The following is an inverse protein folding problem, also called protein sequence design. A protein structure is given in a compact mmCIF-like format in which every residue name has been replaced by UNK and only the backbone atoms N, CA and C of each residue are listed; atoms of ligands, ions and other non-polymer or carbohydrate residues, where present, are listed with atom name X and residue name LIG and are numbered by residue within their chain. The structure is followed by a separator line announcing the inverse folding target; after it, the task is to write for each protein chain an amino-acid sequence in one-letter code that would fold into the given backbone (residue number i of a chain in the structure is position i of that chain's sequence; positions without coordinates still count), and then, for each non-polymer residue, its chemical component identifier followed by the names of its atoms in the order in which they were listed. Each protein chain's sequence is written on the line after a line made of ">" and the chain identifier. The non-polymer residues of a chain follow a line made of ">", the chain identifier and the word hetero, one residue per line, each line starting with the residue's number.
data_IF_927870369571
#
_entry.id   IF_927870369571
#
_cell.length_a   1.000
_cell.length_b   1.000
_cell.length_c   1.000
_cell.angle_alpha   90.00
_cell.angle_beta   90.00
_cell.angle_gamma   90.00
#
_symmetry.space_group_name_H-M   'P 1'
#
loop_
_entity.id
_entity.type
_entity.pdbx_description
1 polymer ?
#
# COMPACT_ATOMS: atom_id res chain seq x y z
N UNK A 1 7.64 12.12 3.92
CA UNK A 1 8.01 13.17 4.59
C UNK A 1 6.29 13.66 5.07
N UNK A 2 7.10 14.80 5.95
CA UNK A 2 5.79 15.77 6.90
C UNK A 2 5.78 16.50 6.20
N UNK A 3 4.33 17.09 6.67
CA UNK A 3 3.58 18.59 6.30
C UNK A 3 4.76 19.73 6.60
N UNK A 4 5.01 20.56 5.66
CA UNK A 4 6.23 21.71 5.43
C UNK A 4 5.77 22.74 6.65
N UNK A 5 6.48 23.51 7.37
CA UNK A 5 5.97 24.62 7.98
C UNK A 5 5.22 25.52 6.96
N UNK A 6 3.86 25.93 7.51
CA UNK A 6 2.67 27.10 6.82
C UNK A 6 3.64 28.60 6.97
N UNK A 7 4.50 28.71 7.68
CA UNK A 7 5.78 29.76 7.97
C UNK A 7 6.18 29.70 6.23
N UNK A 8 6.82 28.80 5.83
CA UNK A 8 7.89 28.77 4.82
C UNK A 8 7.76 28.75 3.11
N UNK A 9 6.44 27.91 3.75
CA UNK A 9 5.48 27.74 2.04
C UNK A 9 4.51 27.00 2.08
N UNK A 10 3.69 27.01 1.66
CA UNK A 10 2.46 25.46 1.21
C UNK A 10 2.98 24.82 0.30
N UNK A 11 2.09 23.26 0.97
CA UNK A 11 2.71 22.03 0.56
C UNK A 11 2.81 21.87 -1.02
N UNK A 12 3.86 20.61 -1.26
CA UNK A 12 2.69 20.51 -2.64
C UNK A 12 1.78 19.31 -2.25
N UNK A 13 1.11 18.92 -3.22
CA UNK A 13 -0.28 17.92 -3.70
C UNK A 13 0.50 16.51 -2.94
N UNK A 14 1.56 16.28 -3.51
CA UNK A 14 2.13 15.23 -2.74
C UNK A 14 2.49 15.26 -1.03
N UNK A 15 2.95 16.23 -0.83
CA UNK A 15 2.67 16.22 0.90
C UNK A 15 1.40 16.01 1.65
N UNK A 16 0.70 16.77 1.08
CA UNK A 16 -0.44 16.76 1.41
C UNK A 16 -1.35 15.31 1.22
N UNK A 17 -1.00 14.34 0.34
CA UNK A 17 -1.73 13.00 0.09
C UNK A 17 -0.84 12.04 0.61
N UNK A 18 0.69 11.93 1.29
CA UNK A 18 1.34 12.08 2.90
C UNK A 18 0.75 11.93 3.75
N UNK A 19 0.44 13.21 4.14
CA UNK A 19 0.20 13.52 5.48
C UNK A 19 -1.43 12.99 5.86
N UNK A 20 -2.54 12.89 4.30
CA UNK A 20 -3.65 12.27 4.52
C UNK A 20 -3.47 10.77 4.80
N UNK A 21 -2.75 9.86 4.29
CA UNK A 21 -2.33 8.91 4.18
C UNK A 21 -1.65 8.52 5.82
N UNK A 22 -0.76 9.40 6.61
CA UNK A 22 -0.48 9.31 7.83
C UNK A 22 -1.67 9.46 9.16
N UNK A 23 -2.83 9.81 8.88
CA UNK A 23 -3.82 9.76 9.18
C UNK A 23 -4.56 8.96 9.43
N UNK A 24 -4.66 7.89 8.64
CA UNK A 24 -5.01 6.84 8.88
C UNK A 24 -5.28 6.35 10.22
N UNK A 25 -5.95 5.73 10.74
CA UNK A 25 -6.24 5.21 12.40
C UNK A 25 -6.13 6.63 13.23
N UNK A 26 -6.31 7.38 12.86
CA UNK A 26 -6.32 8.74 13.57
C UNK A 26 -6.93 10.00 13.52
N UNK A 27 -7.42 10.20 14.55
CA UNK A 27 -8.65 11.33 15.01
C UNK A 27 -7.94 13.05 14.65
N UNK A 28 -8.32 13.64 13.49
CA UNK A 28 -8.45 14.95 13.40
C UNK A 28 -10.05 15.77 13.67
N UNK A 29 -9.70 16.69 14.67
CA UNK A 29 -10.73 17.49 15.06
C UNK A 29 -9.87 19.03 15.62
N UNK A 30 -10.71 19.74 14.62
CA UNK A 30 -10.42 21.57 14.08
C UNK A 30 -10.94 22.39 15.10
N UNK A 31 -12.55 22.23 15.55
CA UNK A 31 -13.47 23.11 15.85
C UNK A 31 -14.28 22.47 16.95
N UNK A 32 -13.77 21.36 17.58
CA UNK A 32 -14.31 21.08 18.96
C UNK A 32 -15.65 20.28 18.79
N UNK A 33 -16.30 20.66 18.04
CA UNK A 33 -17.34 19.99 17.76
C UNK A 33 -17.73 18.70 16.93
N UNK A 34 -18.69 18.17 17.52
CA UNK A 34 -19.21 16.48 16.58
C UNK A 34 -17.46 15.40 16.91
N UNK A 35 -16.71 15.61 17.80
CA UNK A 35 -15.66 14.56 17.36
C UNK A 35 -15.00 14.58 15.81
N UNK A 36 -14.87 13.58 15.47
CA UNK A 36 -13.84 13.56 14.36
C UNK A 36 -14.41 13.76 12.35
N UNK A 37 -15.50 14.58 12.17
CA UNK A 37 -16.17 14.36 11.10
C UNK A 37 -15.21 14.26 9.76
N UNK A 38 -15.56 14.00 8.93
CA UNK A 38 -15.31 14.29 7.04
C UNK A 38 -14.61 15.50 6.88
N UNK A 39 -15.48 16.46 7.50
CA UNK A 39 -15.15 18.01 6.92
C UNK A 39 -13.33 18.33 7.77
N UNK A 40 -13.54 18.18 8.56
CA UNK A 40 -12.40 17.95 9.82
C UNK A 40 -10.94 17.88 8.72
N UNK A 41 -10.77 17.03 7.94
CA UNK A 41 -9.73 16.72 7.28
C UNK A 41 -9.29 17.62 5.89
N UNK A 42 -9.74 17.69 5.31
CA UNK A 42 -9.82 19.01 4.46
C UNK A 42 -9.61 20.52 5.36
N UNK A 43 -10.54 20.79 6.06
CA UNK A 43 -10.77 22.00 6.44
C UNK A 43 -9.43 22.60 7.50
N UNK A 44 -8.38 21.59 8.06
CA UNK A 44 -6.88 21.38 8.79
C UNK A 44 -6.03 22.24 7.79
N UNK A 45 -6.19 21.17 6.36
CA UNK A 45 -5.36 22.39 5.65
C UNK A 45 -5.65 23.27 5.34
N UNK A 46 -6.39 23.49 4.80
CA UNK A 46 -7.37 24.76 4.62
C UNK A 46 -6.79 25.66 6.12
N UNK A 47 -6.91 25.91 6.70
CA UNK A 47 -6.44 26.55 8.09
C UNK A 47 -5.53 26.55 8.06
N UNK A 48 -4.46 25.70 7.90
CA UNK A 48 -3.28 25.79 8.34
C UNK A 48 -2.13 26.02 7.30
N UNK A 49 -2.82 26.39 6.54
CA UNK A 49 -1.88 26.91 4.76
C UNK A 49 -2.64 27.92 4.32
N UNK A 50 -3.61 28.36 4.55
CA UNK A 50 -4.43 29.48 3.95
C UNK A 50 -5.02 30.27 4.53
N UNK A 51 -5.33 29.72 5.64
CA UNK A 51 -5.95 30.70 7.05
C UNK A 51 -7.16 30.98 7.09
N UNK A 52 -8.17 29.66 6.27
CA UNK A 52 -9.49 29.61 6.34
C UNK A 52 -10.10 28.39 6.64
N UNK A 53 -10.78 28.74 6.97
CA UNK A 53 -12.21 27.16 7.30
C UNK A 53 -13.06 27.30 6.08
N UNK A 54 -13.72 26.27 5.71
CA UNK A 54 -15.27 26.20 4.74
C UNK A 54 -16.53 26.95 6.01
N UNK A 55 -17.44 27.08 5.41
CA UNK A 55 -19.40 27.20 6.20
C UNK A 55 -19.77 25.84 6.07
N UNK A 56 -20.96 25.86 6.82
CA UNK A 56 -21.83 24.42 6.89
C UNK A 56 -21.06 23.30 6.81
N UNK A 57 -21.77 22.47 6.16
CA UNK A 57 -21.74 21.33 6.04
C UNK A 57 -20.42 20.67 4.82
N UNK A 58 -19.99 19.11 4.52
CA UNK A 58 -19.37 18.75 3.66
C UNK A 58 -20.07 19.15 2.22
N UNK A 59 -21.11 19.18 2.29
CA UNK A 59 -21.93 19.28 0.96
C UNK A 59 -21.34 20.34 0.58
N UNK A 60 -21.72 21.98 1.61
CA UNK A 60 -21.27 23.58 0.88
C UNK A 60 -20.49 23.48 0.37
N UNK A 61 -19.38 22.79 0.53
CA UNK A 61 -18.06 22.89 0.17
C UNK A 61 -18.30 23.36 -1.33
N UNK A 62 -19.24 22.71 -1.71
CA UNK A 62 -19.45 22.50 -3.54
C UNK A 62 -19.90 23.96 -4.28
N UNK A 63 -20.31 24.73 -3.32
CA UNK A 63 -20.80 26.40 -3.33
C UNK A 63 -19.59 26.86 -2.43
N UNK A 64 -18.48 26.58 -1.83
CA UNK A 64 -18.12 28.14 -1.07
C UNK A 64 -16.61 29.09 -2.16
N UNK A 65 -17.41 30.43 -1.72
CA UNK A 65 -16.43 30.78 -2.49
C UNK A 65 -14.86 31.13 -1.81
N UNK A 66 -13.91 29.83 -2.66
CA UNK A 66 -12.98 29.97 -2.27
C UNK A 66 -11.72 30.88 -2.58
N UNK A 67 -10.68 31.35 -1.74
CA UNK A 67 -9.75 31.89 -2.04
C UNK A 67 -9.00 31.67 -3.25
N UNK A 68 -8.35 33.16 -3.59
CA UNK A 68 -7.49 33.05 -5.11
C UNK A 68 -6.88 31.86 -5.46
N UNK A 69 -6.82 31.10 -6.24
CA UNK A 69 -5.84 30.11 -6.78
C UNK A 69 -6.33 28.88 -6.73
N UNK A 70 -7.50 28.71 -5.58
CA UNK A 70 -8.56 27.42 -5.62
C UNK A 70 -9.35 27.25 -6.53
N UNK A 71 -9.48 25.78 -6.99
CA UNK A 71 -10.21 25.76 -8.26
C UNK A 71 -11.18 24.68 -8.20
N UNK A 72 -13.04 24.84 -8.06
CA UNK A 72 -13.40 23.87 -8.16
C UNK A 72 -14.02 23.10 -9.05
N UNK A 73 -13.72 21.60 -9.27
CA UNK A 73 -14.01 21.17 -10.90
C UNK A 73 -15.84 20.85 -10.45
N UNK A 74 -16.49 20.60 -11.19
CA UNK A 74 -18.04 19.93 -10.93
C UNK A 74 -17.60 18.63 -11.47
N UNK A 75 -18.42 17.89 -11.01
CA UNK A 75 -18.01 16.32 -11.82
C UNK A 75 -18.76 16.12 -13.05
N UNK A 76 -17.71 15.53 -13.73
CA UNK A 76 -18.61 15.02 -15.13
C UNK A 76 -18.11 13.70 -15.42
N UNK A 77 -18.55 13.23 -16.61
CA UNK A 77 -18.46 11.85 -17.18
C UNK A 77 -17.15 11.46 -17.04
N UNK A 78 -16.17 11.09 -16.65
CA UNK A 78 -14.57 10.43 -17.36
C UNK A 78 -14.02 11.83 -16.88
N UNK A 79 -14.39 12.48 -15.66
CA UNK A 79 -13.24 13.76 -15.05
C UNK A 79 -12.33 12.17 -14.24
N UNK A 80 -11.29 12.45 -13.91
CA UNK A 80 -10.26 11.68 -12.80
C UNK A 80 -9.65 12.49 -12.22
N UNK A 81 -9.99 12.42 -10.51
CA UNK A 81 -9.50 13.70 -9.84
C UNK A 81 -7.60 13.27 -9.65
N UNK A 82 -7.02 14.12 -9.77
CA UNK A 82 -5.14 14.47 -8.98
C UNK A 82 -5.49 13.84 -7.83
N UNK A 83 -4.09 13.70 -6.90
CA UNK A 83 -3.68 13.24 -5.60
C UNK A 83 -3.60 14.42 -5.19
N UNK A 84 -4.52 14.90 -4.05
CA UNK A 84 -4.63 15.99 -3.43
C UNK A 84 -5.82 16.63 -3.77
N UNK A 85 -6.29 16.63 -4.62
CA UNK A 85 -8.14 17.38 -4.94
C UNK A 85 -8.71 16.36 -3.06
N UNK A 86 -9.54 17.58 -3.65
CA UNK A 86 -10.86 17.36 -2.16
C UNK A 86 -12.39 16.89 -2.70
N UNK A 87 -12.66 15.35 -2.96
CA UNK A 87 -13.79 15.24 -3.19
C UNK A 87 -15.09 16.09 -2.33
N UNK A 88 -15.77 16.28 -3.04
CA UNK A 88 -17.01 16.74 -2.57
C UNK A 88 -18.57 15.78 -2.64
N UNK A 89 -19.39 15.46 -1.91
CA UNK A 89 -20.46 14.65 -2.29
C UNK A 89 -21.51 15.44 -1.78
N UNK A 90 -22.75 15.06 -2.54
CA UNK A 90 -24.19 15.34 -1.86
C UNK A 90 -25.03 14.94 -1.45
N UNK A 91 -26.03 14.90 -0.85
CA UNK A 91 -26.72 13.61 0.35
C UNK A 91 -27.20 12.83 -0.97
N UNK A 92 -27.49 11.50 -0.28
CA UNK A 92 -28.39 10.52 -1.04
C UNK A 92 -27.39 9.26 -1.84
N UNK A 93 -27.79 8.64 -2.21
CA UNK A 93 -27.03 6.90 -2.26
C UNK A 93 -26.02 6.44 -1.27
N UNK A 94 -26.78 6.37 -0.23
CA UNK A 94 -25.79 6.43 1.06
C UNK A 94 -25.46 7.64 1.85
N UNK A 95 -25.11 9.13 1.18
CA UNK A 95 -24.29 9.89 1.39
C UNK A 95 -25.24 11.00 2.71
N UNK A 96 -25.21 10.87 3.85
CA UNK A 96 -26.31 11.85 4.91
C UNK A 96 -26.78 13.13 4.66
N UNK A 97 -27.26 13.36 5.10
CA UNK A 97 -28.52 14.78 5.08
C UNK A 97 -26.86 16.31 4.94
N UNK A 98 -25.76 15.98 5.28
CA UNK A 98 -24.57 16.33 5.53
C UNK A 98 -23.47 16.64 4.08
N UNK A 99 -23.70 15.82 3.52
CA UNK A 99 -22.93 15.44 2.37
C UNK A 99 -21.62 14.55 2.92
N UNK A 100 -20.60 14.52 1.92
CA UNK A 100 -19.37 13.91 2.85
C UNK A 100 -18.48 14.53 1.82
N UNK A 101 -17.21 14.52 2.42
CA UNK A 101 -15.65 15.11 1.83
C UNK A 101 -14.40 14.41 1.98
N UNK A 102 -13.53 14.54 1.53
CA UNK A 102 -12.26 13.65 2.20
C UNK A 102 -11.12 13.92 1.13
N UNK A 103 -9.80 13.71 0.76
CA UNK A 103 -8.69 14.16 0.35
C UNK A 103 -8.60 12.95 -0.23
N UNK A 104 -8.52 12.81 -2.02
CA UNK A 104 -8.09 11.87 -2.90
C UNK A 104 -6.43 11.32 -2.43
N UNK A 105 -6.52 10.76 -2.33
CA UNK A 105 -4.84 9.99 -2.46
C UNK A 105 -4.42 8.90 -3.15
N UNK A 106 -5.28 8.51 -4.17
CA UNK A 106 -5.11 8.24 -5.37
C UNK A 106 -4.94 6.72 -4.48
N UNK A 107 -4.61 5.92 -5.81
CA UNK A 107 -4.63 5.48 -7.85
C UNK A 107 -6.52 5.97 -7.87
N UNK A 108 -6.65 6.69 -8.82
CA UNK A 108 -7.18 7.02 -9.45
C UNK A 108 -7.70 7.05 -11.20
N UNK A 109 -9.52 6.37 -11.79
CA UNK A 109 -9.31 6.77 -12.92
C UNK A 109 -11.11 6.80 -13.47
N UNK A 110 -11.25 6.42 -14.49
CA UNK A 110 -12.93 7.44 -14.73
C UNK A 110 -13.74 6.42 -13.92
N UNK A 111 -13.47 5.56 -13.22
CA UNK A 111 -14.51 4.35 -12.92
C UNK A 111 -14.66 4.17 -11.05
N UNK A 112 -13.35 4.72 -10.63
CA UNK A 112 -12.73 4.97 -9.29
C UNK A 112 -12.10 5.94 -8.75
N UNK A 113 -12.01 6.39 -7.40
CA UNK A 113 -10.49 7.04 -6.85
C UNK A 113 -10.79 6.57 -5.70
N UNK A 114 -9.46 6.41 -4.84
CA UNK A 114 -9.38 6.30 -3.66
C UNK A 114 -8.72 7.83 -2.82
N UNK A 115 -9.54 7.91 -1.60
CA UNK A 115 -9.43 9.01 -0.55
C UNK A 115 -9.27 8.30 0.64
N UNK A 116 -8.26 9.54 1.78
CA UNK A 116 -8.87 8.94 3.48
C UNK A 116 -10.16 10.55 3.66
N UNK A 117 -11.05 9.52 4.25
CA UNK A 117 -11.91 9.98 4.97
C UNK A 117 -12.00 9.67 6.07
N UNK A 118 -12.13 10.60 7.16
CA UNK A 118 -12.83 10.49 8.31
C UNK A 118 -14.30 10.26 7.91
N UNK A 119 -15.03 9.48 9.26
CA UNK A 119 -16.60 9.35 9.37
C UNK A 119 -17.05 8.77 8.49
N UNK A 120 -16.30 7.88 7.62
CA UNK A 120 -16.99 6.86 7.10
C UNK A 120 -16.99 5.75 7.04
N UNK A 121 -16.17 5.05 7.27
CA UNK A 121 -15.72 3.50 8.50
C UNK A 121 -16.23 3.44 9.72
N UNK A 122 -17.36 2.90 10.78
CA UNK A 122 -17.71 3.18 11.61
C UNK A 122 -18.23 4.65 12.04
N UNK A 123 -19.08 5.01 11.21
CA UNK A 123 -19.55 6.49 11.20
C UNK A 123 -20.17 6.67 12.53
N UNK A 124 -20.42 8.31 13.20
CA UNK A 124 -21.04 8.22 14.31
C UNK A 124 -21.21 9.89 14.17
N UNK A 125 -22.22 10.08 13.94
CA UNK A 125 -22.42 11.67 14.15
C UNK A 125 -22.18 12.27 15.23
N UNK A 126 -22.14 12.12 16.56
CA UNK A 126 -21.39 12.84 17.88
C UNK A 126 -20.27 12.65 17.31
N UNK A 127 -19.50 11.26 17.27
CA UNK A 127 -18.01 11.99 18.34
C UNK A 127 -17.10 11.22 16.79
N UNK A 128 -17.47 11.20 15.64
CA UNK A 128 -16.86 10.63 13.90
C UNK A 128 -16.04 9.18 14.59
N UNK A 129 -15.40 9.21 12.85
CA UNK A 129 -14.52 7.74 12.98
C UNK A 129 -13.15 8.47 12.63
N UNK A 130 -12.18 7.54 12.94
CA UNK A 130 -10.91 7.80 12.79
C UNK A 130 -10.72 7.90 10.94
N UNK A 131 -9.88 8.33 10.16
CA UNK A 131 -8.99 8.52 8.59
C UNK A 131 -8.93 6.67 8.27
N UNK A 132 -10.08 6.74 7.56
CA UNK A 132 -9.66 5.26 6.63
C UNK A 132 -9.50 5.55 5.06
N UNK A 133 -8.54 4.57 4.66
CA UNK A 133 -8.27 4.87 2.68
C UNK A 133 -10.02 4.19 2.42
N UNK A 134 -10.63 4.83 1.72
CA UNK A 134 -11.94 4.22 0.75
C UNK A 134 -11.50 4.15 -0.81
N UNK A 135 -11.96 2.98 -1.05
CA UNK A 135 -12.14 3.15 -2.79
C UNK A 135 -13.75 3.23 -2.79
N UNK A 136 -14.02 4.96 -3.63
CA UNK A 136 -14.95 5.30 -3.61
C UNK A 136 -15.69 4.59 -5.68
N UNK A 137 -16.60 4.32 -6.37
CA UNK A 137 -17.40 5.31 -7.35
C UNK A 137 -17.88 6.65 -7.63
N UNK A 138 -17.94 7.28 -8.57
CA UNK A 138 -18.53 8.72 -8.62
C UNK A 138 -19.74 8.47 -8.35
N UNK A 139 -20.50 7.99 -7.18
CA UNK A 139 -21.95 7.95 -7.04
C UNK A 139 -21.96 9.16 -5.92
N UNK A 140 -23.00 10.18 -6.08
CA UNK A 140 -23.28 11.41 -5.74
C UNK A 140 -22.03 12.24 -5.77
N UNK A 141 -20.93 12.10 -6.12
CA UNK A 141 -19.84 13.16 -6.25
C UNK A 141 -20.26 14.49 -6.73
N UNK A 142 -19.93 15.26 -6.45
CA UNK A 142 -20.68 16.95 -6.58
C UNK A 142 -19.49 17.38 -7.33
N UNK A 143 -18.29 17.03 -7.27
CA UNK A 143 -16.79 17.59 -7.46
C UNK A 143 -15.69 17.58 -6.86
N UNK A 144 -14.97 18.39 -6.93
CA UNK A 144 -13.10 18.30 -6.44
C UNK A 144 -12.89 19.43 -6.17
N UNK A 145 -12.50 20.01 -5.01
CA UNK A 145 -11.57 21.39 -4.66
C UNK A 145 -10.32 21.30 -5.07
N UNK A 146 -9.30 21.67 -5.68
CA UNK A 146 -8.10 22.17 -6.21
C UNK A 146 -7.23 23.17 -5.40
N UNK A 147 -6.20 22.80 -4.19
CA UNK A 147 -5.92 23.93 -3.73
C UNK A 147 -4.88 24.36 -4.48
N UNK A 148 -4.23 25.76 -4.55
CA UNK A 148 -2.92 26.51 -5.09
C UNK A 148 -2.27 25.62 -4.58
N UNK A 149 -1.85 24.05 -5.09
CA UNK A 149 -0.10 23.63 -4.07
C UNK A 149 1.35 24.28 -4.85
N UNK A 150 2.18 24.10 -4.30
CA UNK A 150 3.52 24.46 -4.28
C UNK A 150 3.76 22.99 -5.83
N UNK A 151 4.58 23.78 -6.51
CA UNK A 151 5.28 23.13 -7.64
C UNK A 151 6.27 21.97 -6.46
N UNK A 152 6.02 21.01 -6.88
CA UNK A 152 6.87 19.81 -6.75
C UNK A 152 8.08 20.26 -6.97
N UNK A 153 9.26 20.55 -6.23
CA UNK A 153 10.60 21.00 -6.39
C UNK A 153 11.64 19.60 -6.72
N UNK A 154 11.19 18.91 -7.77
CA UNK A 154 12.14 18.11 -8.89
C UNK A 154 12.43 19.37 -9.82
N UNK A 155 13.99 18.71 -9.75
CA UNK A 155 14.54 20.11 -10.61
C UNK A 155 14.35 19.74 -12.30
N UNK A 156 14.21 21.43 -12.64
CA UNK A 156 13.68 21.12 -14.45
C UNK A 156 14.95 21.12 -14.71
N UNK A 157 15.26 20.45 -15.87
CA UNK A 157 16.30 20.36 -16.59
C UNK A 157 15.70 20.90 -17.89
N UNK A 158 16.39 21.85 -17.88
CA UNK A 158 16.91 22.85 -19.04
C UNK A 158 17.48 21.59 -20.27
N UNK A 159 17.31 21.25 -21.55
CA UNK A 159 17.13 22.69 -22.54
C UNK A 159 16.32 22.12 -23.78
N UNK A 160 15.82 22.73 -24.74
CA UNK A 160 16.44 23.46 -25.63
C UNK A 160 15.37 24.65 -26.23
N UNK A 161 15.78 26.25 -26.58
CA UNK A 161 15.15 26.64 -27.49
C UNK A 161 15.50 26.42 -28.90
N UNK A 162 14.49 26.62 -29.75
CA UNK A 162 14.97 26.70 -31.36
C UNK A 162 13.31 26.90 -32.15
N UNK A 163 13.94 28.55 -32.56
CA UNK A 163 12.93 29.08 -32.71
C UNK A 163 12.70 28.35 -34.44
N UNK A 164 11.32 28.60 -35.11
CA UNK A 164 11.36 28.47 -36.40
C UNK A 164 10.06 29.47 -37.07
N UNK A 165 10.12 29.82 -38.02
CA UNK A 165 9.82 31.20 -38.27
C UNK A 165 8.62 30.54 -39.27
N UNK A 166 7.70 31.74 -39.56
CA UNK A 166 6.74 31.01 -41.12
C UNK A 166 7.24 30.92 -42.46
N UNK A 167 6.71 29.93 -42.91
CA UNK A 167 6.76 29.73 -44.53
C UNK A 167 5.43 29.06 -44.76
N UNK A 168 4.97 29.36 -45.92
CA UNK A 168 3.73 28.66 -46.78
C UNK A 168 4.61 27.76 -48.00
N UNK A 169 4.62 26.66 -48.30
CA UNK A 169 3.75 26.24 -49.48
C UNK A 169 3.84 25.34 -50.15
N UNK A 170 2.98 23.77 -50.35
CA UNK A 170 2.77 23.53 -51.44
C UNK A 170 4.02 22.61 -51.96
N UNK A 171 4.06 20.56 -52.26
CA UNK A 171 4.05 20.06 -52.62
C UNK A 171 3.76 18.83 -52.46
N UNK A 172 3.19 17.81 -53.24
CA UNK A 172 2.51 16.49 -52.89
C UNK A 172 3.67 15.65 -53.31
N UNK A 173 4.78 15.18 -53.09
CA UNK A 173 5.63 13.32 -53.46
C UNK A 173 5.23 12.82 -52.40
N UNK A 174 5.09 11.38 -52.52
CA UNK A 174 5.31 10.40 -51.92
C UNK A 174 6.21 9.59 -51.35
N UNK A 175 6.48 10.06 -49.94
CA UNK A 175 7.21 9.09 -49.28
C UNK A 175 6.19 8.27 -48.47
N UNK A 176 6.50 7.17 -47.65
CA UNK A 176 5.83 6.41 -46.55
C UNK A 176 5.91 7.10 -44.99
N UNK A 177 4.93 7.38 -44.47
CA UNK A 177 5.13 7.97 -42.96
C UNK A 177 5.99 6.65 -42.05
N UNK A 178 7.13 7.61 -41.97
CA UNK A 178 7.73 6.78 -40.76
C UNK A 178 6.62 7.18 -39.15
N UNK A 179 6.36 5.84 -38.91
CA UNK A 179 6.19 5.59 -37.73
C UNK A 179 6.04 6.89 -36.61
N UNK A 180 5.24 7.80 -36.33
CA UNK A 180 5.26 8.71 -35.21
C UNK A 180 5.23 7.58 -34.11
N UNK A 181 6.22 7.81 -33.25
CA UNK A 181 6.22 7.41 -31.48
C UNK A 181 6.20 8.66 -30.16
N UNK A 182 5.26 8.41 -29.83
CA UNK A 182 5.03 8.96 -28.21
C UNK A 182 5.63 8.06 -27.44
N UNK A 183 6.43 9.50 -26.62
CA UNK A 183 7.07 8.52 -25.56
C UNK A 183 6.10 9.27 -24.52
N UNK A 184 5.73 8.23 -23.58
CA UNK A 184 4.74 7.98 -22.86
C UNK A 184 5.21 8.10 -21.27
N UNK A 185 5.35 9.00 -20.42
CA UNK A 185 5.44 8.79 -19.03
C UNK A 185 4.69 8.14 -18.70
N UNK A 186 4.96 7.14 -17.77
CA UNK A 186 3.69 6.08 -17.12
C UNK A 186 4.93 6.87 -15.43
N UNK A 187 3.60 7.48 -14.89
CA UNK A 187 4.31 7.43 -13.14
C UNK A 187 3.27 6.59 -12.72
N UNK A 188 4.15 5.31 -12.28
CA UNK A 188 3.55 4.63 -11.20
C UNK A 188 4.36 4.84 -9.89
N UNK A 189 3.73 4.88 -9.14
CA UNK A 189 3.40 5.05 -7.35
C UNK A 189 3.81 3.65 -6.72
N UNK A 190 4.78 3.65 -6.01
CA UNK A 190 4.94 2.27 -5.14
C UNK A 190 4.18 2.41 -3.91
N UNK A 191 2.77 3.04 -4.15
CA UNK A 191 2.06 2.68 -2.39
C UNK A 191 1.44 1.60 -2.39
N UNK A 192 2.58 0.91 -1.55
CA UNK A 192 2.27 -0.18 -1.23
C UNK A 192 1.34 -0.34 0.14
N UNK A 193 0.25 -0.01 0.29
CA UNK A 193 -0.92 0.04 1.34
C UNK A 193 -0.28 -0.67 2.61
N UNK A 194 0.54 0.08 3.42
CA UNK A 194 0.14 -0.06 4.99
C UNK A 194 -1.44 -0.43 5.35
N UNK A 195 -2.19 0.14 5.20
CA UNK A 195 -3.68 0.82 5.53
C UNK A 195 -4.65 -0.56 5.14
N UNK A 196 -4.05 -2.10 4.29
CA UNK A 196 -4.92 -3.19 4.42
C UNK A 196 -4.35 -3.97 5.46
N UNK A 197 -2.91 -3.50 5.94
CA UNK A 197 -2.73 -4.39 6.95
C UNK A 197 -3.07 -4.26 8.48
N UNK A 198 -3.62 -5.10 8.85
CA UNK A 198 -4.54 -4.92 10.11
C UNK A 198 -3.41 -4.51 11.45
N UNK A 199 -3.91 -4.32 12.40
CA UNK A 199 -2.89 -4.07 13.61
C UNK A 199 -2.55 -5.60 13.91
N UNK A 200 -1.47 -5.69 14.78
CA UNK A 200 -0.91 -6.89 14.85
C UNK A 200 -1.46 -7.66 16.27
N UNK A 201 -1.53 -8.72 16.02
CA UNK A 201 -2.31 -9.18 17.43
C UNK A 201 -1.42 -10.44 17.77
N UNK A 202 -1.60 -11.11 18.92
CA UNK A 202 -0.96 -11.90 19.49
C UNK A 202 -1.69 -12.75 19.64
N UNK A 203 -1.29 -14.31 19.14
CA UNK A 203 -2.28 -15.15 19.63
C UNK A 203 -1.48 -16.11 20.34
N UNK A 204 -1.51 -16.01 21.84
CA UNK A 204 -1.32 -17.00 22.71
C UNK A 204 -1.51 -18.45 23.15
N UNK A 205 -1.51 -19.44 22.09
CA UNK A 205 -1.79 -20.61 22.33
C UNK A 205 -0.79 -21.33 22.17
N UNK A 206 -0.30 -22.35 23.23
CA UNK A 206 0.81 -22.93 22.84
C UNK A 206 0.29 -24.61 22.84
N UNK A 207 0.39 -24.85 21.69
CA UNK A 207 0.24 -26.84 21.05
C UNK A 207 0.97 -27.42 21.01
N UNK A 208 2.49 -27.04 21.98
CA UNK A 208 3.22 -27.90 21.60
C UNK A 208 4.44 -27.94 22.57
N UNK A 209 5.01 -28.54 23.63
CA UNK A 209 5.57 -28.82 24.57
C UNK A 209 7.12 -29.62 24.29
N UNK A 210 7.95 -28.99 24.19
CA UNK A 210 9.20 -29.97 23.44
C UNK A 210 9.93 -30.59 24.94
N UNK A 211 10.96 -30.81 25.03
CA UNK A 211 11.80 -31.21 25.51
C UNK A 211 12.57 -29.96 25.90
N UNK A 212 12.40 -29.67 27.51
CA UNK A 212 13.17 -28.81 28.24
C UNK A 212 14.59 -27.88 27.69
N UNK A 213 14.99 -26.58 27.22
CA UNK A 213 15.74 -26.22 26.99
C UNK A 213 16.79 -26.10 27.80
N UNK A 214 18.00 -25.81 28.04
CA UNK A 214 19.09 -25.53 29.19
C UNK A 214 19.78 -24.24 28.74
N UNK A 215 19.76 -23.63 27.87
CA UNK A 215 20.48 -22.29 27.29
C UNK A 215 19.94 -21.82 26.01
N UNK A 216 20.11 -20.96 25.59
CA UNK A 216 19.72 -19.59 24.27
C UNK A 216 20.60 -19.47 23.17
N UNK A 217 21.08 -19.87 22.33
CA UNK A 217 22.48 -19.11 21.41
C UNK A 217 22.16 -18.42 20.73
N UNK A 218 20.78 -17.88 20.56
CA UNK A 218 19.93 -17.26 19.84
C UNK A 218 18.61 -17.34 19.20
N UNK A 219 18.66 -16.28 18.12
CA UNK A 219 17.32 -16.65 16.88
C UNK A 219 17.18 -17.69 15.93
N UNK A 220 16.78 -18.81 15.59
CA UNK A 220 16.96 -19.26 14.12
C UNK A 220 15.58 -19.28 13.11
N UNK A 221 16.17 -18.17 12.22
CA UNK A 221 14.99 -17.76 11.31
C UNK A 221 14.55 -19.11 10.31
N UNK A 222 13.73 -18.72 9.75
CA UNK A 222 13.22 -19.91 8.88
C UNK A 222 11.91 -19.06 8.25
N UNK A 223 11.68 -19.71 7.06
CA UNK A 223 10.71 -18.98 5.74
C UNK A 223 9.40 -20.07 5.89
N UNK A 224 7.87 -19.68 5.64
CA UNK A 224 7.47 -20.82 5.49
C UNK A 224 7.06 -21.49 4.35
N UNK A 225 7.34 -22.83 4.77
CA UNK A 225 7.22 -23.73 3.44
C UNK A 225 6.11 -23.56 2.46
N UNK A 226 5.02 -23.47 3.44
CA UNK A 226 3.88 -23.58 2.86
C UNK A 226 3.43 -22.17 2.08
N UNK A 227 4.12 -20.84 2.29
CA UNK A 227 3.96 -19.50 2.32
C UNK A 227 2.16 -19.24 2.38
N UNK A 228 1.72 -19.25 3.58
CA UNK A 228 0.72 -19.05 4.42
C UNK A 228 0.80 -17.58 4.98
N UNK A 229 -0.50 -17.55 5.44
CA UNK A 229 -0.46 -16.36 6.77
C UNK A 229 -0.71 -16.88 8.10
N UNK A 230 -0.37 -16.11 9.25
CA UNK A 230 -0.37 -16.84 10.23
C UNK A 230 -1.74 -17.15 10.96
N UNK A 231 -2.77 -15.91 10.56
CA UNK A 231 -3.84 -16.46 10.66
C UNK A 231 -4.92 -17.99 10.15
N UNK A 232 -4.02 -18.36 8.62
CA UNK A 232 -4.49 -19.30 7.96
C UNK A 232 -3.61 -20.61 8.50
N UNK A 233 -2.62 -20.51 9.22
CA UNK A 233 -1.83 -21.69 10.37
C UNK A 233 -2.74 -21.67 11.38
N UNK A 234 -2.94 -20.60 12.05
CA UNK A 234 -3.51 -21.26 13.20
C UNK A 234 -5.17 -21.67 13.12
N UNK A 235 -5.60 -21.74 12.00
CA UNK A 235 -7.48 -21.75 11.67
C UNK A 235 -7.24 -23.32 11.33
N UNK A 236 -5.90 -23.20 10.91
CA UNK A 236 -5.97 -25.01 9.88
C UNK A 236 -5.02 -25.96 11.04
N UNK A 237 -4.21 -25.37 12.07
CA UNK A 237 -3.52 -26.47 12.88
C UNK A 237 -3.77 -27.22 13.25
N UNK A 238 -5.06 -27.51 13.64
CA UNK A 238 -5.63 -29.47 13.51
C UNK A 238 -5.11 -30.13 12.71
N UNK A 239 -4.41 -29.91 11.65
CA UNK A 239 -4.57 -30.38 10.25
C UNK A 239 -2.84 -30.54 10.16
N UNK A 240 -1.67 -30.27 11.18
CA UNK A 240 -0.60 -29.97 11.10
C UNK A 240 -0.55 -31.60 11.25
N UNK A 241 0.92 -31.99 10.89
CA UNK A 241 0.84 -33.90 10.88
C UNK A 241 1.77 -34.27 11.71
N UNK A 242 2.76 -33.31 12.62
CA UNK A 242 3.93 -33.44 13.41
C UNK A 242 4.28 -32.39 14.27
N UNK A 243 3.87 -32.38 15.50
CA UNK A 243 4.79 -31.73 16.69
C UNK A 243 6.05 -31.15 16.49
N UNK A 244 6.75 -32.22 15.82
CA UNK A 244 8.57 -31.84 15.62
C UNK A 244 8.46 -30.66 14.68
N UNK A 245 7.56 -29.91 13.75
CA UNK A 245 7.86 -29.49 12.88
C UNK A 245 7.44 -28.14 13.23
N UNK A 246 6.67 -27.72 14.84
CA UNK A 246 6.11 -26.28 14.89
C UNK A 246 7.28 -25.92 15.87
N UNK A 247 7.82 -23.99 15.09
CA UNK A 247 8.33 -23.26 15.72
C UNK A 247 7.91 -22.80 17.06
N UNK A 248 8.45 -21.54 17.79
CA UNK A 248 8.40 -20.96 18.61
C UNK A 248 7.21 -19.89 18.10
N UNK A 249 7.67 -19.42 17.19
CA UNK A 249 6.85 -18.30 16.39
C UNK A 249 6.67 -18.34 15.16
N UNK A 250 5.11 -18.60 15.02
CA UNK A 250 5.03 -17.94 13.70
C UNK A 250 4.47 -16.49 13.52
N UNK A 251 5.40 -15.72 12.53
CA UNK A 251 5.04 -14.51 12.71
C UNK A 251 5.04 -14.07 10.95
N UNK A 252 3.92 -12.91 10.46
CA UNK A 252 4.08 -11.87 9.72
C UNK A 252 4.14 -10.84 10.35
N UNK A 253 3.56 -9.81 9.03
CA UNK A 253 2.86 -8.40 10.10
C UNK A 253 1.95 -7.81 10.36
N UNK A 254 0.66 -8.47 10.49
CA UNK A 254 -0.71 -8.65 11.10
C UNK A 254 -0.79 -9.54 12.26
N UNK A 255 0.10 -10.49 12.47
CA UNK A 255 0.06 -11.25 13.33
C UNK A 255 1.16 -11.95 13.62
N UNK A 256 1.16 -12.89 15.44
CA UNK A 256 2.17 -13.53 15.97
C UNK A 256 1.58 -14.53 16.66
N UNK A 257 1.83 -15.64 16.47
CA UNK A 257 1.08 -16.78 17.46
C UNK A 257 2.67 -17.51 17.95
N UNK A 258 2.72 -17.49 19.37
CA UNK A 258 3.46 -18.12 20.14
C UNK A 258 2.61 -19.88 20.08
N UNK A 259 3.45 -21.05 19.90
CA UNK A 259 3.24 -22.15 19.30
C UNK A 259 3.84 -23.23 20.45
N UNK A 260 4.98 -22.76 20.34
CA UNK A 260 6.15 -23.50 21.58
C UNK A 260 6.76 -22.75 22.63
N UNK A 261 6.95 -23.05 23.90
CA UNK A 261 7.01 -21.84 24.51
C UNK A 261 8.45 -21.85 24.81
N UNK A 262 9.12 -20.50 25.42
CA UNK A 262 10.66 -20.59 25.20
C UNK A 262 11.44 -21.21 25.95
N UNK A 263 11.23 -21.95 27.21
CA UNK A 263 11.67 -22.66 27.85
C UNK A 263 11.97 -24.21 27.22
N UNK A 264 11.63 -24.75 25.96
CA UNK A 264 11.62 -25.60 25.54
C UNK A 264 12.03 -25.61 24.07
N UNK A 265 12.72 -26.67 23.90
CA UNK A 265 13.15 -27.06 22.56
C UNK A 265 12.63 -27.13 21.20
N UNK A 266 12.79 -26.47 19.98
CA UNK A 266 12.32 -27.39 18.67
C UNK A 266 13.42 -28.16 18.66
N UNK A 267 13.92 -29.45 18.32
CA UNK A 267 14.03 -30.85 18.38
C UNK A 267 15.03 -30.67 17.21
N UNK A 268 15.10 -30.06 15.88
CA UNK A 268 15.44 -30.17 14.83
C UNK A 268 16.91 -28.70 14.81
N UNK A 269 16.40 -27.79 16.31
CA UNK A 269 16.93 -26.66 16.24
C UNK A 269 16.99 -26.81 17.84
N UNK A 270 17.88 -27.55 18.48
CA UNK A 270 17.91 -27.47 19.81
C UNK A 270 18.74 -26.37 20.37
N UNK A 271 18.39 -25.69 21.45
CA UNK A 271 19.12 -24.43 22.27
C UNK A 271 18.81 -23.18 20.99
N UNK A 272 18.41 -23.10 20.04
CA UNK A 272 17.63 -21.87 18.98
C UNK A 272 16.31 -21.50 19.09
N UNK A 273 15.74 -20.06 19.27
CA UNK A 273 14.80 -19.70 18.93
C UNK A 273 13.91 -19.37 17.78
N UNK A 274 13.02 -20.62 17.35
CA UNK A 274 12.65 -20.82 15.75
C UNK A 274 11.45 -19.74 15.37
N UNK A 275 12.02 -19.25 14.50
CA UNK A 275 10.68 -18.52 14.35
C UNK A 275 10.80 -18.14 12.93
N UNK A 276 9.28 -18.93 12.50
CA UNK A 276 8.95 -19.00 10.78
C UNK A 276 8.04 -17.47 10.42
N UNK A 277 9.00 -17.21 9.64
CA UNK A 277 8.41 -15.67 8.62
C UNK A 277 7.35 -16.29 7.88
N UNK A 278 6.11 -16.05 8.26
CA UNK A 278 5.04 -16.18 6.87
C UNK A 278 4.72 -15.20 6.32
N UNK A 279 3.72 -15.84 4.70
CA UNK A 279 3.74 -14.55 3.68
C UNK A 279 3.75 -15.25 2.54
N UNK A 280 2.40 -15.15 1.83
CA UNK A 280 1.68 -15.36 0.65
C UNK A 280 3.10 -15.56 -0.10
N UNK A 281 2.76 -16.74 -1.27
CA UNK A 281 3.81 -16.66 -2.63
C UNK A 281 3.36 -15.26 -3.64
N UNK A 282 1.83 -14.76 -3.28
CA UNK A 282 1.74 -13.66 -4.00
C UNK A 282 2.20 -12.37 -3.13
N UNK A 283 3.02 -12.07 -1.99
CA UNK A 283 3.28 -11.67 -1.59
C UNK A 283 4.33 -10.40 -2.20
N UNK A 284 4.49 -8.91 -2.43
CA UNK A 284 5.18 -8.37 -2.78
C UNK A 284 6.07 -8.31 -2.10
N UNK A 285 7.41 -7.96 -2.61
CA UNK A 285 8.86 -8.34 -1.96
C UNK A 285 8.84 -6.62 -0.28
N UNK A 286 7.78 -5.79 -0.72
CA UNK A 286 7.46 -4.67 1.00
C UNK A 286 6.58 -5.43 1.60
N UNK A 287 5.52 -6.17 1.22
CA UNK A 287 5.11 -7.35 2.19
C UNK A 287 6.02 -7.93 3.15
N UNK A 288 6.52 -8.91 2.07
CA UNK A 288 7.10 -10.09 2.72
C UNK A 288 8.49 -9.11 3.76
N UNK A 289 8.86 -8.09 3.25
CA UNK A 289 9.69 -7.44 4.12
C UNK A 289 9.59 -6.65 5.34
N UNK A 290 7.79 -6.57 5.31
CA UNK A 290 7.43 -6.16 6.76
C UNK A 290 7.28 -7.41 7.70
N UNK A 291 6.24 -8.51 6.82
CA UNK A 291 6.71 -9.78 7.96
C UNK A 291 7.99 -9.93 8.39
N UNK A 292 9.04 -10.00 7.91
CA UNK A 292 10.39 -10.41 7.90
C UNK A 292 11.15 -9.36 9.26
N UNK A 293 10.57 -8.26 8.87
CA UNK A 293 10.99 -6.70 10.17
C UNK A 293 10.32 -7.19 11.78
N UNK A 294 9.07 -7.94 11.14
CA UNK A 294 7.92 -8.25 12.73
C UNK A 294 8.63 -9.26 12.90
N UNK A 295 9.12 -10.24 12.51
CA UNK A 295 9.51 -11.49 12.92
C UNK A 295 11.16 -11.15 13.82
N UNK A 296 11.79 -10.44 13.15
CA UNK A 296 12.87 -9.70 14.05
C UNK A 296 12.91 -8.86 15.17
N UNK A 297 11.36 -8.28 15.30
CA UNK A 297 11.09 -7.64 16.62
C UNK A 297 10.70 -8.35 17.61
N UNK A 298 10.03 -9.49 17.05
CA UNK A 298 9.60 -10.63 17.75
C UNK A 298 10.55 -11.26 18.57
N UNK A 299 11.60 -11.69 17.77
CA UNK A 299 12.75 -12.41 18.06
C UNK A 299 13.31 -11.72 19.16
N UNK A 300 13.81 -10.53 18.79
CA UNK A 300 14.30 -9.32 19.78
C UNK A 300 13.47 -9.62 21.31
N UNK A 301 12.18 -9.12 21.42
CA UNK A 301 11.56 -9.64 22.47
C UNK A 301 11.54 -10.89 23.56
N UNK A 302 11.34 -12.30 22.50
CA UNK A 302 11.88 -13.84 22.99
C UNK A 302 13.39 -13.64 23.44
N UNK A 303 13.99 -12.60 22.81
CA UNK A 303 15.78 -12.27 23.68
C UNK A 303 15.77 -11.63 24.87
N UNK A 304 14.96 -11.04 25.31
CA UNK A 304 14.86 -9.63 25.95
C UNK A 304 14.67 -10.57 27.77
N UNK A 305 14.37 -12.20 27.59
CA UNK A 305 14.19 -12.42 28.31
C UNK A 305 15.68 -13.54 28.86
N UNK A 306 16.70 -12.95 28.18
CA UNK A 306 17.94 -13.92 28.28
C UNK A 306 19.61 -12.55 28.50
N UNK A 307 20.41 -13.65 28.65
CA UNK A 307 21.41 -12.46 28.13
C UNK A 307 22.01 -12.17 26.99
N UNK A 308 21.15 -12.75 26.05
CA UNK A 308 21.72 -12.48 24.31
C UNK A 308 21.05 -11.28 23.69
N UNK A 309 21.86 -10.25 23.28
CA UNK A 309 21.11 -9.68 22.21
C UNK A 309 20.89 -9.88 20.53
N UNK A 310 20.55 -9.21 19.45
CA UNK A 310 20.43 -9.77 18.07
C UNK A 310 21.58 -9.47 17.50
N UNK A 311 23.05 -10.06 17.25
CA UNK A 311 23.99 -9.71 16.40
C UNK A 311 24.51 -11.02 15.55
N UNK A 312 25.45 -10.95 15.00
CA UNK A 312 25.69 -12.21 13.51
C UNK A 312 26.18 -12.99 14.46
N UNK A 313 26.23 -13.39 15.58
CA UNK A 313 26.80 -14.93 16.50
C UNK A 313 25.92 -15.16 16.68
N UNK A 314 24.29 -14.62 17.31
CA UNK A 314 23.25 -15.13 17.81
C UNK A 314 22.00 -14.82 16.55
N UNK A 315 22.10 -14.94 15.16
CA UNK A 315 21.32 -15.25 14.72
C UNK A 315 21.84 -15.94 13.53
N UNK A 316 20.92 -17.06 13.05
CA UNK A 316 21.27 -18.63 12.05
C UNK A 316 19.79 -18.00 11.39
N UNK A 317 20.53 -18.36 9.99
CA UNK A 317 19.07 -18.92 9.28
C UNK A 317 19.06 -20.45 8.38
N UNK A 318 17.87 -20.80 7.92
CA UNK A 318 17.23 -21.77 7.30
C UNK A 318 18.38 -22.20 5.78
N UNK A 319 18.63 -23.08 5.89
CA UNK A 319 19.40 -23.56 4.48
C UNK A 319 18.16 -23.00 3.43
N UNK A 320 17.17 -23.30 3.35
CA UNK A 320 16.27 -22.79 2.35
C UNK A 320 14.91 -21.84 2.29
N UNK A 321 16.01 -20.54 2.88
CA UNK A 321 15.45 -19.04 3.24
C UNK A 321 15.48 -18.31 1.99
N UNK A 322 14.82 -18.92 0.63
CA UNK A 322 14.96 -18.67 -0.92
C UNK A 322 14.41 -17.26 -0.70
N UNK A 323 13.46 -16.89 -0.12
CA UNK A 323 12.73 -15.28 -0.14
C UNK A 323 13.76 -14.60 -0.09
N UNK A 324 14.19 -14.71 1.52
CA UNK A 324 15.73 -13.45 1.50
C UNK A 324 16.30 -13.99 0.63
N UNK A 325 17.19 -14.85 0.44
CA UNK A 325 18.35 -14.89 -0.53
C UNK A 325 18.04 -14.03 -1.88
N UNK A 326 16.82 -14.27 -2.17
CA UNK A 326 16.10 -13.54 -3.32
C UNK A 326 16.06 -12.33 -3.32
N UNK A 327 15.23 -11.72 -1.79
CA UNK A 327 14.93 -10.42 -2.00
C UNK A 327 15.99 -9.50 -1.20
N UNK A 328 16.91 -9.83 -0.64
CA UNK A 328 18.01 -9.62 0.45
C UNK A 328 19.30 -9.29 -0.43
N UNK A 329 19.42 -10.13 -1.36
CA UNK A 329 20.96 -10.33 -2.04
C UNK A 329 21.05 -10.51 -3.02
N UNK A 330 19.75 -10.91 -3.94
CA UNK A 330 19.11 -11.41 -5.26
C UNK A 330 20.11 -12.67 -5.86
N UNK A 331 19.96 -13.24 -4.60
CA UNK A 331 20.39 -14.86 -5.29
C UNK A 331 18.73 -15.71 -5.06
N UNK A 332 18.83 -16.46 -6.34
CA UNK A 332 17.53 -17.72 -6.92
C UNK A 332 18.13 -18.79 -6.37
N UNK A 333 17.77 -19.29 -4.87
CA UNK A 333 17.85 -20.40 -4.65
C UNK A 333 17.45 -21.95 -5.69
N UNK A 334 16.13 -21.55 -5.62
CA UNK A 334 15.12 -22.79 -6.82
C UNK A 334 16.04 -23.04 -7.88
N UNK A 335 16.51 -21.21 -8.68
CA UNK A 335 17.58 -21.92 -9.83
C UNK A 335 19.26 -22.02 -9.85
N UNK A 336 19.69 -21.66 -8.91
CA UNK A 336 21.01 -21.87 -8.41
C UNK A 336 21.68 -22.73 -7.67
N UNK A 337 20.15 -23.43 -6.30
CA UNK A 337 20.82 -24.59 -5.79
C UNK A 337 21.24 -23.49 -4.25
N UNK A 338 21.75 -24.75 -3.48
CA UNK A 338 22.30 -24.35 -2.27
C UNK A 338 23.73 -23.41 -2.27
N UNK A 339 23.67 -22.09 -1.77
CA UNK A 339 25.07 -21.56 -2.02
C UNK A 339 26.13 -21.93 -0.63
N UNK A 340 27.43 -21.14 -0.99
CA UNK A 340 28.43 -21.50 0.57
C UNK A 340 27.31 -20.24 1.13
N UNK A 341 28.22 -20.53 3.01
CA UNK A 341 27.97 -20.00 3.72
C UNK A 341 28.09 -18.86 3.50
N UNK A 342 29.19 -17.99 2.63
CA UNK A 342 29.37 -16.64 2.80
C UNK A 342 27.64 -15.69 2.15
N UNK A 343 26.76 -16.58 1.46
CA UNK A 343 25.61 -16.07 0.89
C UNK A 343 24.89 -15.90 2.40
N UNK A 344 24.85 -16.96 3.57
CA UNK A 344 23.87 -16.67 4.52
C UNK A 344 24.24 -15.94 5.28
N UNK A 345 25.77 -15.42 5.75
CA UNK A 345 26.45 -14.46 5.99
C UNK A 345 25.93 -13.07 5.59
N UNK A 346 25.99 -13.14 4.57
CA UNK A 346 25.14 -11.47 3.65
C UNK A 346 24.12 -11.35 3.87
N UNK A 347 23.43 -12.42 4.09
CA UNK A 347 21.66 -12.21 4.66
C UNK A 347 21.86 -12.03 5.76
N UNK A 348 22.12 -12.62 6.97
CA UNK A 348 21.89 -12.58 8.41
C UNK A 348 22.05 -11.05 8.58
N UNK A 349 23.55 -10.05 8.01
CA UNK A 349 23.77 -9.21 7.71
C UNK A 349 23.02 -7.75 7.42
N UNK A 350 22.09 -8.51 6.13
CA UNK A 350 21.38 -7.65 6.02
C UNK A 350 19.97 -7.88 6.37
N UNK A 351 19.79 -8.79 6.99
CA UNK A 351 18.70 -8.69 8.39
C UNK A 351 19.34 -7.42 9.59
N UNK A 352 20.41 -7.95 9.98
CA UNK A 352 20.79 -7.20 10.88
C UNK A 352 20.44 -5.81 10.77
N UNK A 353 20.71 -5.16 9.37
CA UNK A 353 20.96 -3.84 8.90
C UNK A 353 19.36 -3.52 8.79
N UNK A 354 18.66 -4.56 7.92
CA UNK A 354 16.86 -3.99 7.95
C UNK A 354 16.02 -4.27 9.19
N UNK A 355 16.72 -4.49 10.92
CA UNK A 355 16.46 -4.62 11.89
C UNK A 355 16.37 -3.34 12.47
N UNK A 356 17.88 -2.88 12.11
CA UNK A 356 18.46 -1.98 12.55
C UNK A 356 17.50 -0.55 11.86
N UNK A 357 17.61 -0.54 10.47
CA UNK A 357 16.28 0.73 9.85
C UNK A 357 15.13 -0.05 9.93
N UNK A 358 14.35 -0.55 11.07
CA UNK A 358 12.87 -1.01 11.31
C UNK A 358 11.80 0.45 10.48
N UNK A 359 12.33 1.79 11.88
CA UNK A 359 11.74 2.62 12.00
C UNK A 359 11.98 3.12 10.43
N UNK A 360 12.51 3.02 9.73
CA UNK A 360 12.78 4.15 8.77
C UNK A 360 11.70 2.83 7.47
N UNK A 361 12.29 1.87 7.79
CA UNK A 361 11.81 0.92 6.57
C UNK A 361 10.07 0.65 6.80
N UNK A 362 9.82 0.54 7.83
CA UNK A 362 8.42 0.25 8.43
C UNK A 362 7.48 1.28 7.69
N UNK A 363 7.80 2.75 7.56
CA UNK A 363 7.59 3.82 7.21
C UNK A 363 7.09 3.96 5.66
N UNK A 364 6.26 4.02 4.99
CA UNK A 364 6.05 4.13 3.56
C UNK A 364 6.58 5.57 3.03
N UNK A 365 7.61 5.45 2.47
CA UNK A 365 8.17 5.81 1.50
C UNK A 365 7.76 5.84 -0.48
N UNK A 366 7.01 6.73 -0.67
CA UNK A 366 6.48 6.40 -1.81
C UNK A 366 7.36 7.28 -2.93
N UNK A 367 8.10 6.32 -3.56
CA UNK A 367 8.73 6.27 -5.13
C UNK A 367 8.11 6.63 -5.86
N UNK A 368 8.47 7.16 -6.84
CA UNK A 368 7.40 7.89 -8.24
C UNK A 368 8.44 7.03 -9.18
N UNK A 369 8.07 6.12 -9.36
CA UNK A 369 8.60 5.00 -10.65
C UNK A 369 8.31 5.80 -11.94
N UNK A 370 8.54 6.68 -12.21
CA UNK A 370 9.34 7.15 -13.74
C UNK A 370 9.54 5.75 -14.75
N UNK A 371 8.22 5.60 -15.48
CA UNK A 371 8.47 4.02 -16.59
C UNK A 371 8.27 5.06 -17.55
N UNK A 372 9.62 5.14 -18.86
CA UNK A 372 9.59 5.36 -20.28
C UNK A 372 8.82 4.28 -21.03
N UNK A 373 7.92 4.62 -21.55
CA UNK A 373 7.55 3.82 -22.80
C UNK A 373 7.80 4.33 -23.50
N UNK A 374 7.98 3.74 -24.88
CA UNK A 374 7.37 4.31 -26.80
C UNK A 374 7.07 3.45 -27.33
N UNK A 375 5.41 4.18 -27.52
CA UNK A 375 4.09 3.41 -27.66
C UNK A 375 4.40 4.48 -29.45
N UNK A 376 4.08 3.34 -30.45
CA UNK A 376 4.02 3.90 -31.68
C UNK A 376 2.61 4.08 -32.24
N UNK A 377 2.57 5.19 -33.13
CA UNK A 377 0.72 5.62 -33.03
C UNK A 377 0.96 4.79 -35.03
N UNK A 378 -0.31 4.27 -34.66
CA UNK A 378 -0.69 3.78 -36.13
C UNK A 378 -2.07 4.93 -36.53
N UNK A 379 -1.75 5.14 -37.92
CA UNK A 379 -3.09 6.18 -38.77
C UNK A 379 -4.18 5.34 -38.83
N UNK A 380 -5.04 5.15 -37.68
CA UNK A 380 -6.05 4.09 -37.46
C UNK A 380 -6.29 2.77 -38.15
N UNK A 381 -7.32 1.91 -36.95
CA UNK A 381 -8.53 1.28 -37.21
C UNK A 381 -9.40 1.36 -36.22
N UNK A 382 -10.73 0.70 -37.06
CA UNK A 382 -12.04 0.75 -36.42
C UNK A 382 -12.31 0.87 -35.17
N UNK A 383 -13.41 1.27 -35.00
CA UNK A 383 -14.83 1.07 -33.58
C UNK A 383 -15.31 -0.64 -34.31
N UNK A 384 -14.77 -0.99 -33.17
CA UNK A 384 -15.29 -2.74 -33.06
C UNK A 384 -16.65 -2.61 -32.67
N UNK A 385 -17.90 -2.51 -33.51
CA UNK A 385 -18.92 -2.46 -33.05
C UNK A 385 -19.19 -3.87 -32.62
N UNK A 386 -20.14 -4.03 -31.58
CA UNK A 386 -20.61 -4.99 -30.80
C UNK A 386 -21.51 -6.18 -31.32
N UNK A 387 -20.78 -7.51 -31.91
CA UNK A 387 -20.58 -8.52 -32.64
C UNK A 387 -22.32 -9.11 -31.22
N UNK A 388 -23.51 -8.67 -31.48
CA UNK A 388 -24.54 -8.77 -31.07
C UNK A 388 -24.31 -10.70 -31.48
N UNK A 389 -24.28 -11.61 -30.79
CA UNK A 389 -24.81 -13.13 -30.76
C UNK A 389 -26.14 -13.22 -30.46
N UNK A 390 -26.99 -12.95 -31.35
CA UNK A 390 -28.18 -13.87 -30.99
C UNK A 390 -28.27 -15.36 -31.11
N UNK A 391 -29.52 -15.78 -30.47
CA UNK A 391 -29.58 -17.14 -30.37
C UNK A 391 -29.95 -17.72 -31.27
N UNK A 392 -28.98 -19.04 -31.77
CA UNK A 392 -29.56 -20.50 -32.86
C UNK A 392 -30.10 -21.14 -31.72
N UNK A 393 -31.51 -21.29 -32.28
CA UNK A 393 -32.15 -22.73 -32.47
C UNK A 393 -31.52 -23.53 -33.57
N UNK A 394 -32.17 -24.42 -34.32
CA UNK A 394 -32.33 -26.08 -33.84
C UNK A 394 -31.50 -26.99 -35.03
N UNK A 395 -31.95 -28.03 -34.52
CA UNK A 395 -32.44 -29.35 -33.80
C UNK A 395 -31.83 -30.80 -33.97
N UNK A 396 -31.29 -31.24 -32.76
CA UNK A 396 -31.65 -32.71 -33.00
C UNK A 396 -32.43 -33.49 -31.07
N UNK A 397 -32.87 -34.45 -31.41
CA UNK A 397 -33.79 -34.86 -30.69
C UNK A 397 -33.56 -35.91 -29.71
N UNK A 398 -33.38 -36.60 -28.57
CA UNK A 398 -33.99 -37.49 -27.95
C UNK A 398 -34.97 -37.83 -27.13
N UNK A 399 -36.42 -38.61 -27.61
CA UNK A 399 -37.25 -38.74 -26.67
C UNK A 399 -36.89 -39.82 -25.40
N UNK A 400 -37.34 -39.56 -23.91
CA UNK A 400 -38.02 -40.26 -23.55
C UNK A 400 -38.56 -39.90 -22.37
N UNK A 401 -39.66 -40.67 -21.36
CA UNK A 401 -41.00 -40.83 -21.83
C UNK A 401 -41.60 -41.10 -20.09
N UNK A 402 -42.58 -40.27 -19.94
CA UNK A 402 -43.17 -40.71 -18.58
C UNK A 402 -42.27 -40.47 -17.38
#
# INVERSE_FOLDING_TARGET
>A
MGLPNPKTRKPTASEVVEWAKSNIGKRINIDNYRGSQCWDTPNFIFKRYWGFVTWGNAKDMANYRYPKGFRFYRYSSGFVPEPGDIAVWHPGNGIGSDGHTAIVVGPSNKSYFYSVDQNWVNSNSWTGSPGSLVRHPYVSVTGFVRPPYSKDTSKPSSTDTSSASKANDSTITGEAKKPQFKEVKTVKYTAYSNVLDKEEHFIDHIVVMGDERSDIQGLYIKESMHMRSVDELYTQRNKFISDYEIPHLYVDREATWLARPTNFDDPRHPNWLVIEVCGGQTDSKRQFLMNQIQALIRGVWLLSGTDKELSETTLKVDPNIWRSMKDLINYDLIKQGIPDDAKYEQVKKKMLETYIKRDILKRENIKEVTTKTTIRISDKTSVDSASTRGPTASDEKTKHCY
#
